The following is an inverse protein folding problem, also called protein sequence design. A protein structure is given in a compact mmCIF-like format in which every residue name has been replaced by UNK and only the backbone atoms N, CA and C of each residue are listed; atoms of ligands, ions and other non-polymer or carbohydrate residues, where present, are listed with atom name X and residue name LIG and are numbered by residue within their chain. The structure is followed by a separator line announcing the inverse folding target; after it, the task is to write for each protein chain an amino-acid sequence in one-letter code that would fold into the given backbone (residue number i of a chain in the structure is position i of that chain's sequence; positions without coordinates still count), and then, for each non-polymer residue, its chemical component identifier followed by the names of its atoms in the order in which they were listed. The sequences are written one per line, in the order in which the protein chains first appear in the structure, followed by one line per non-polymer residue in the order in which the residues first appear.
data_IF_901841065355
#
_entry.id   IF_901841065355
#
_cell.length_a   1.000
_cell.length_b   1.000
_cell.length_c   1.000
_cell.angle_alpha   90.00
_cell.angle_beta   90.00
_cell.angle_gamma   90.00
#
_symmetry.space_group_name_H-M   'P 1'
#
loop_
_entity.id
_entity.type
_entity.pdbx_description
1 polymer ?
#
# COMPACT_ATOMS: atom_id res chain seq x y z
N UNK A 1 -5.73 -9.85 19.15
CA UNK A 1 -4.28 -10.22 18.47
C UNK A 1 -3.22 -10.35 19.28
N UNK A 2 -2.45 -11.12 19.42
CA UNK A 2 -1.16 -11.37 20.27
C UNK A 2 0.15 -10.27 20.35
N UNK A 3 0.58 -10.58 21.08
CA UNK A 3 1.79 -9.65 21.26
C UNK A 3 2.64 -9.86 19.90
N UNK A 4 3.04 -11.18 19.96
CA UNK A 4 4.11 -11.62 18.83
C UNK A 4 3.27 -11.20 17.34
N UNK A 5 2.28 -11.39 16.73
CA UNK A 5 1.82 -11.04 16.14
C UNK A 5 1.93 -9.56 15.68
N UNK A 6 1.73 -8.31 17.05
CA UNK A 6 1.74 -7.15 16.69
C UNK A 6 3.30 -6.90 16.30
N UNK A 7 4.74 -6.96 17.01
CA UNK A 7 5.68 -7.11 17.17
C UNK A 7 5.69 -7.07 15.59
N UNK A 8 5.49 -8.49 15.04
CA UNK A 8 6.00 -8.73 13.57
C UNK A 8 5.03 -7.91 12.52
N UNK A 9 4.29 -7.56 12.52
CA UNK A 9 3.32 -6.43 11.61
C UNK A 9 3.86 -5.32 11.91
N UNK A 10 4.32 -4.34 13.32
CA UNK A 10 5.10 -3.64 13.19
C UNK A 10 6.68 -3.23 12.94
N UNK A 11 6.93 -4.61 12.95
CA UNK A 11 8.24 -4.36 11.98
C UNK A 11 8.21 -4.92 10.82
N UNK A 12 7.06 -4.82 9.94
CA UNK A 12 7.22 -4.86 8.57
C UNK A 12 6.75 -3.48 8.16
N UNK A 13 6.03 -2.71 9.20
CA UNK A 13 5.77 -1.23 9.16
C UNK A 13 6.68 -0.23 9.10
N UNK A 14 7.69 -1.00 10.03
CA UNK A 14 9.11 -0.27 9.84
C UNK A 14 9.97 -0.02 8.94
N UNK A 15 9.68 -1.47 8.21
CA UNK A 15 10.83 -1.73 6.72
C UNK A 15 10.30 -0.89 5.75
N UNK A 16 8.98 -1.00 5.60
CA UNK A 16 7.85 -0.49 4.65
C UNK A 16 7.63 1.03 4.56
N UNK A 17 6.80 1.75 5.55
CA UNK A 17 6.82 2.99 5.53
C UNK A 17 7.56 3.51 7.25
N UNK A 18 8.55 3.23 7.35
CA UNK A 18 8.98 3.94 8.87
C UNK A 18 9.06 5.36 9.32
N UNK A 19 8.32 5.49 10.28
CA UNK A 19 7.37 6.58 10.61
C UNK A 19 8.42 7.88 10.18
N UNK A 20 9.82 7.33 11.30
CA UNK A 20 10.90 8.65 11.08
C UNK A 20 10.93 8.91 9.94
N UNK A 21 10.64 8.11 8.56
CA UNK A 21 11.06 8.88 7.48
C UNK A 21 9.90 9.51 6.29
N UNK A 22 8.49 8.33 6.59
CA UNK A 22 7.24 8.30 5.90
C UNK A 22 6.36 9.61 6.43
N UNK A 23 6.56 9.63 8.00
CA UNK A 23 5.47 10.65 8.76
C UNK A 23 4.22 9.32 9.07
N UNK A 24 3.39 9.82 10.35
CA UNK A 24 2.70 8.89 10.90
C UNK A 24 1.54 8.66 10.24
N UNK A 25 1.05 9.26 9.52
CA UNK A 25 -0.52 9.20 8.20
C UNK A 25 -0.05 8.43 7.28
N UNK A 26 1.42 8.32 6.49
CA UNK A 26 1.47 7.50 5.26
C UNK A 26 2.05 5.77 6.21
N UNK A 27 2.43 5.73 7.07
CA UNK A 27 2.54 4.78 7.90
C UNK A 27 1.50 4.00 8.61
N UNK A 28 0.37 4.53 8.81
CA UNK A 28 -1.21 4.38 9.44
C UNK A 28 -1.88 3.54 7.81
N UNK A 29 -1.84 4.54 7.03
CA UNK A 29 -2.26 3.74 5.67
C UNK A 29 -1.59 2.43 5.67
N UNK A 30 -0.67 2.16 5.76
CA UNK A 30 0.50 1.30 5.42
C UNK A 30 -0.52 0.18 6.13
N UNK A 31 -0.44 0.05 7.28
CA UNK A 31 -1.19 -0.57 7.98
C UNK A 31 -2.72 -1.11 7.65
N UNK A 32 -3.25 -0.36 7.42
CA UNK A 32 -4.90 -0.36 6.92
C UNK A 32 -4.40 -1.11 6.10
N UNK A 33 -3.89 -1.08 5.05
CA UNK A 33 -3.56 -2.10 3.94
C UNK A 33 -3.17 -3.54 4.26
N UNK A 34 -2.47 -3.86 5.51
CA UNK A 34 -1.52 -4.97 6.43
C UNK A 34 -2.98 -5.91 6.65
N UNK A 35 -4.18 -4.71 7.43
CA UNK A 35 -5.32 -4.96 7.83
C UNK A 35 -6.38 -5.49 6.78
N UNK A 36 -6.74 -4.81 6.12
CA UNK A 36 -7.46 -4.96 4.79
C UNK A 36 -7.11 -6.58 4.22
N UNK A 37 -5.72 -6.67 3.87
CA UNK A 37 -5.35 -8.15 3.43
C UNK A 37 -6.27 -8.98 4.72
N UNK A 38 -5.97 -9.08 5.97
CA UNK A 38 -6.23 -10.26 6.95
C UNK A 38 -7.68 -9.90 6.95
N UNK A 39 -7.93 -8.94 7.24
CA UNK A 39 -9.73 -9.20 7.07
C UNK A 39 -10.34 -9.52 5.89
N UNK A 40 -10.44 -8.98 4.91
CA UNK A 40 -11.09 -9.07 3.56
C UNK A 40 -10.56 -10.25 2.46
N UNK A 41 -9.44 -10.30 2.82
CA UNK A 41 -9.15 -11.88 1.66
C UNK A 41 -8.44 -13.20 3.17
N UNK A 42 -8.77 -12.84 4.06
CA UNK A 42 -8.27 -13.99 5.31
C UNK A 42 -7.01 -14.60 4.87
N UNK A 43 -5.87 -13.34 4.89
CA UNK A 43 -4.82 -13.93 5.03
C UNK A 43 -3.88 -13.83 6.12
N UNK A 44 -3.47 -14.15 6.17
CA UNK A 44 -2.92 -14.93 7.28
C UNK A 44 -1.51 -14.04 7.67
N UNK A 45 -0.67 -13.77 9.30
CA UNK A 45 0.20 -13.12 9.42
C UNK A 45 1.65 -13.22 8.15
N UNK A 46 1.35 -15.66 8.37
CA UNK A 46 2.14 -15.35 7.38
C UNK A 46 2.39 -15.09 5.98
N UNK A 47 1.61 -14.99 5.36
CA UNK A 47 1.16 -14.55 3.80
C UNK A 47 1.64 -12.63 4.14
N UNK A 48 1.04 -11.92 5.02
CA UNK A 48 1.18 -10.39 4.82
C UNK A 48 2.56 -10.39 5.22
N UNK A 49 3.45 -11.26 5.63
CA UNK A 49 5.19 -11.54 5.84
C UNK A 49 5.43 -11.69 4.35
N UNK A 50 4.87 -12.53 3.49
CA UNK A 50 5.39 -12.98 2.05
C UNK A 50 5.47 -11.78 1.13
N UNK A 51 4.30 -10.96 1.66
CA UNK A 51 4.32 -10.11 0.59
C UNK A 51 4.38 -8.85 0.87
N UNK A 52 5.13 -8.17 1.79
CA UNK A 52 5.93 -7.17 1.80
C UNK A 52 7.33 -7.69 2.46
N UNK A 53 8.54 -6.56 1.64
CA UNK A 53 9.48 -6.92 1.43
C UNK A 53 10.47 -6.27 2.69
N UNK A 54 10.38 -5.27 3.26
CA UNK A 54 10.30 -4.26 4.12
C UNK A 54 10.37 -4.91 5.17
N UNK A 55 11.91 -4.67 6.64
CA UNK A 55 11.79 -5.72 7.69
C UNK A 55 13.01 -4.39 8.22
N UNK A 56 12.16 -3.73 9.28
CA UNK A 56 13.05 -3.06 10.18
C UNK A 56 12.94 -3.42 11.39
N UNK A 57 14.10 -2.73 12.44
CA UNK A 57 13.24 -3.04 14.09
C UNK A 57 12.27 -1.91 14.37
N UNK A 58 11.24 -2.41 15.02
CA UNK A 58 10.15 -1.21 14.78
C UNK A 58 10.68 -0.54 16.36
N UNK A 59 9.94 0.70 16.06
CA UNK A 59 10.13 1.95 17.32
C UNK A 59 8.72 1.88 17.64
N UNK A 60 8.88 2.20 18.97
CA UNK A 60 7.15 2.67 20.04
C UNK A 60 5.97 3.12 18.81
N UNK A 61 6.10 3.87 17.77
CA UNK A 61 5.36 4.63 17.14
C UNK A 61 4.72 3.64 15.91
N UNK A 62 5.66 2.42 15.77
CA UNK A 62 5.36 1.47 14.49
C UNK A 62 4.45 0.68 15.52
N UNK A 63 4.40 0.26 16.71
CA UNK A 63 4.03 -0.56 18.03
C UNK A 63 2.80 -0.02 17.93
N UNK A 64 2.60 1.36 18.21
CA UNK A 64 1.08 2.06 18.27
C UNK A 64 0.45 2.41 17.56
N UNK A 65 1.00 2.43 16.21
CA UNK A 65 0.38 2.16 15.13
C UNK A 65 -0.91 1.21 14.96
N UNK A 66 0.43 -0.09 14.74
CA UNK A 66 -0.24 -1.34 14.43
C UNK A 66 -1.44 -1.73 15.58
N UNK A 67 -1.04 -1.19 16.78
CA UNK A 67 -1.79 -1.77 17.78
C UNK A 67 -3.57 -0.69 17.76
N UNK A 68 -3.53 0.26 17.31
CA UNK A 68 -4.38 1.18 17.21
C UNK A 68 -5.36 0.85 15.92
N UNK A 69 -4.25 0.25 14.61
CA UNK A 69 -4.79 -0.10 13.50
C UNK A 69 -6.27 -1.20 13.49
N UNK A 70 -5.14 -2.42 14.58
CA UNK A 70 -5.95 -3.66 14.90
C UNK A 70 -6.81 -3.92 15.65
N UNK A 71 -7.12 -2.51 16.74
CA UNK A 71 -7.95 -2.44 17.57
C UNK A 71 -9.03 -1.20 17.27
N UNK A 72 -9.01 -0.68 15.76
CA UNK A 72 -9.83 0.50 15.63
C UNK A 72 -11.38 -0.32 14.90
N UNK A 73 -12.13 0.53 14.85
CA UNK A 73 -13.55 0.10 14.17
C UNK A 73 -12.93 -0.16 12.39
N UNK A 74 -13.31 -0.51 11.72
CA UNK A 74 -13.44 -0.95 9.96
C UNK A 74 -14.11 0.45 9.71
N UNK A 75 -15.01 0.64 9.99
CA UNK A 75 -15.21 2.20 9.65
C UNK A 75 -14.49 3.64 9.64
N UNK A 76 -13.44 3.22 10.46
CA UNK A 76 -12.15 4.35 10.37
C UNK A 76 -10.94 3.94 9.92
N UNK A 77 -11.11 3.11 8.55
CA UNK A 77 -10.14 3.10 7.65
C UNK A 77 -10.06 4.86 6.56
N UNK A 78 -9.19 4.73 6.67
CA UNK A 78 -9.07 6.10 6.23
C UNK A 78 -8.68 5.98 3.96
N UNK A 79 -8.27 4.44 4.12
CA UNK A 79 -7.66 4.04 3.09
C UNK A 79 -9.04 4.03 1.92
N UNK A 80 -10.12 3.43 2.65
CA UNK A 80 -11.38 2.87 1.81
C UNK A 80 -10.69 1.70 1.92
N UNK A 81 -10.47 0.45 2.47
CA UNK A 81 -10.58 -0.56 1.77
C UNK A 81 -8.87 -0.99 0.40
N UNK A 82 -7.76 0.18 0.69
CA UNK A 82 -7.05 -0.38 -0.40
C UNK A 82 -6.11 -1.42 0.22
N UNK A 83 -5.38 -2.22 -0.60
CA UNK A 83 -5.17 -3.30 -0.68
C UNK A 83 -3.47 -3.09 -1.18
N UNK A 84 -3.24 -2.64 -2.02
CA UNK A 84 -1.89 -2.93 -2.46
C UNK A 84 -1.35 -1.33 -2.02
N UNK A 85 0.04 -1.80 -1.86
CA UNK A 85 0.70 -0.55 -1.13
C UNK A 85 2.40 -0.63 -1.87
N UNK A 86 2.60 0.44 -2.79
CA UNK A 86 3.84 0.30 -3.80
C UNK A 86 4.60 1.55 -3.15
N UNK A 87 5.72 1.68 -3.58
CA UNK A 87 6.42 2.97 -3.34
C UNK A 87 6.40 3.18 -4.31
N UNK A 88 7.11 5.03 -4.62
CA UNK A 88 7.46 5.34 -5.96
C UNK A 88 7.94 4.67 -6.85
N UNK A 89 9.06 3.97 -6.90
CA UNK A 89 10.41 3.43 -7.33
C UNK A 89 9.73 2.33 -7.96
N UNK A 90 8.48 1.35 -7.00
CA UNK A 90 7.64 0.29 -7.72
C UNK A 90 6.92 0.74 -9.05
N UNK A 91 6.33 1.88 -8.63
CA UNK A 91 5.26 2.26 -9.93
C UNK A 91 5.86 3.02 -11.13
N UNK A 92 7.62 3.35 -10.63
CA UNK A 92 8.11 4.02 -12.06
C UNK A 92 8.78 2.65 -12.45
N UNK A 93 9.14 1.68 -12.30
CA UNK A 93 9.73 0.39 -12.41
C UNK A 93 8.67 -0.23 -13.20
N UNK A 94 7.62 -0.42 -12.65
CA UNK A 94 6.73 -0.93 -13.27
C UNK A 94 5.48 -0.94 -14.19
N UNK A 95 5.92 0.81 -14.40
CA UNK A 95 4.91 1.51 -15.47
C UNK A 95 3.50 1.48 -14.74
N UNK A 96 2.98 1.73 -13.37
CA UNK A 96 1.89 1.69 -12.48
C UNK A 96 1.01 3.09 -12.76
N UNK A 97 0.07 3.10 -13.39
CA UNK A 97 -1.24 4.70 -12.80
C UNK A 97 -0.74 5.07 -11.31
N UNK A 98 -1.18 6.09 -11.30
CA UNK A 98 -1.03 7.18 -10.06
C UNK A 98 -2.12 6.50 -9.26
N UNK A 99 -1.44 6.08 -7.89
CA UNK A 99 -2.39 5.01 -7.09
C UNK A 99 -3.34 6.43 -6.25
N UNK A 100 -4.55 5.78 -5.80
CA UNK A 100 -6.08 6.11 -5.44
C UNK A 100 -5.59 7.02 -4.29
N UNK A 101 -4.71 6.74 -3.48
CA UNK A 101 -4.11 7.81 -2.29
C UNK A 101 -2.65 7.72 -2.98
N UNK A 102 -2.16 8.77 -2.42
CA UNK A 102 -0.66 8.79 -2.51
C UNK A 102 -0.38 9.58 -1.36
N UNK A 103 0.71 9.35 -0.75
CA UNK A 103 1.74 9.52 0.53
C UNK A 103 3.00 10.44 0.30
N UNK A 104 3.46 11.47 0.61
CA UNK A 104 4.54 12.03 0.15
C UNK A 104 5.64 12.50 1.22
N UNK A 105 6.31 11.87 1.74
CA UNK A 105 7.08 12.43 2.91
C UNK A 105 7.65 13.46 2.95
N UNK A 106 7.32 13.79 4.05
CA UNK A 106 7.66 15.22 4.67
C UNK A 106 9.30 15.27 4.54
N UNK A 107 10.03 14.56 4.63
CA UNK A 107 11.17 14.42 4.18
C UNK A 107 11.86 14.75 2.99
N UNK A 108 11.59 14.36 2.10
CA UNK A 108 12.14 14.11 0.94
C UNK A 108 10.93 13.56 -0.23
N UNK A 109 10.53 14.14 -1.31
CA UNK A 109 9.89 13.71 -2.24
C UNK A 109 10.25 12.88 -2.88
N UNK A 110 11.11 12.03 -2.88
CA UNK A 110 11.49 10.86 -3.49
C UNK A 110 11.04 9.44 -2.51
N UNK A 111 10.53 9.90 -1.55
CA UNK A 111 10.09 9.01 -1.07
C UNK A 111 8.66 9.13 -0.98
N UNK A 112 7.65 8.50 -1.70
CA UNK A 112 6.82 8.45 -1.96
C UNK A 112 5.91 6.69 -1.48
N UNK A 113 4.46 6.79 -1.29
CA UNK A 113 3.70 5.21 -1.05
C UNK A 113 2.39 5.71 -1.98
N UNK A 114 2.36 4.74 -2.84
CA UNK A 114 1.12 4.88 -4.00
C UNK A 114 0.42 3.50 -2.73
N UNK A 115 -1.14 3.75 -2.50
CA UNK A 115 -2.27 2.86 -2.45
C UNK A 115 -3.19 3.00 -3.65
N UNK A 116 -3.41 1.33 -3.85
CA UNK A 116 -4.71 1.13 -4.41
C UNK A 116 -5.57 0.47 -4.15
N UNK A 117 -6.66 0.64 -4.39
CA UNK A 117 -8.13 -0.33 -3.93
C UNK A 117 -8.39 -1.48 -4.83
N UNK A 118 -7.62 -1.42 -5.82
CA UNK A 118 -7.66 -2.67 -7.34
C UNK A 118 -6.30 -3.26 -7.81
N UNK A 119 -6.16 -3.98 -8.11
CA UNK A 119 -5.40 -4.35 -8.74
C UNK A 119 -4.16 -3.99 -9.69
N UNK A 120 -3.13 -2.93 -9.22
CA UNK A 120 -2.47 -2.18 -10.20
C UNK A 120 -1.67 -2.45 -11.60
N UNK A 121 -1.51 -4.39 -11.36
CA UNK A 121 -1.27 -5.04 -12.76
C UNK A 121 -1.69 -5.13 -13.49
N UNK A 122 -3.23 -5.07 -13.14
CA UNK A 122 -4.19 -5.21 -13.98
C UNK A 122 -4.87 -3.81 -14.77
N UNK A 123 -4.75 -2.53 -13.72
CA UNK A 123 -5.18 -1.48 -14.07
C UNK A 123 -4.68 -1.08 -15.88
N UNK A 124 -3.19 -1.77 -16.31
CA UNK A 124 -2.91 -1.57 -17.39
C UNK A 124 -3.53 -2.10 -18.82
N UNK A 125 -4.15 -3.21 -18.53
CA UNK A 125 -4.86 -3.96 -19.41
C UNK A 125 -6.23 -3.24 -20.41
N UNK A 126 -6.87 -1.83 -20.04
CA UNK A 126 -7.53 -1.41 -20.47
C UNK A 126 -7.48 -0.12 -20.70
N UNK A 127 -6.41 0.04 -22.38
CA UNK A 127 -6.38 1.32 -23.18
C UNK A 127 -5.62 1.17 -24.18
N UNK A 128 -5.68 -0.31 -25.00
CA UNK A 128 -5.24 -0.16 -26.37
C UNK A 128 -6.24 -1.11 -27.29
N UNK A 129 -7.25 -0.79 -27.21
CA UNK A 129 -7.85 -1.30 -28.54
C UNK A 129 -8.69 -0.28 -29.49
N UNK A 130 -8.40 1.21 -29.61
CA UNK A 130 -8.74 1.91 -30.62
C UNK A 130 -8.34 1.85 -31.45
N UNK A 131 -9.36 1.20 -32.42
CA UNK A 131 -8.83 0.67 -33.83
C UNK A 131 -8.90 1.66 -34.99
N UNK A 132 -7.90 2.78 -35.32
CA UNK A 132 -8.06 3.70 -35.91
C UNK A 132 -7.75 2.65 -37.82
N UNK A 133 -8.22 2.06 -38.12
CA UNK A 133 -8.53 1.25 -39.58
C UNK A 133 -9.57 2.54 -40.19
N UNK A 134 -9.14 3.45 -40.59
CA UNK A 134 -10.01 5.05 -41.21
C UNK A 134 -9.17 4.80 -42.04
N UNK A 135 -8.63 4.32 -42.78
CA UNK A 135 -8.28 4.66 -44.37
C UNK A 135 -9.68 4.42 -45.49
N UNK A 136 -9.74 5.26 -45.90
CA UNK A 136 -11.04 5.34 -46.83
C UNK A 136 -10.46 7.20 -47.49
N UNK A 137 -9.95 7.31 -48.39
CA UNK A 137 -9.72 8.34 -49.42
C UNK A 137 -9.79 7.97 -50.54
N UNK A 138 -11.87 8.20 -50.87
CA UNK A 138 -12.14 8.31 -52.58
C UNK A 138 -12.52 9.13 -52.57
N UNK A 139 -12.08 10.12 -54.40
CA UNK A 139 -11.92 10.53 -55.46
C UNK A 139 -11.16 11.29 -56.13
#
# INVERSE_FOLDING_TARGET
MDSKTLMILAAILAGEAPVALMGEDAAEAVAWTMRNRMEYWGHTVEQIKAAYFGRGQPTEAELEIVERVFAADRTEDPTDGAFWAMSRQDVESWGFPKGDLVFVSPKSAVYQIHLYREDPFKRGETDETTSFSGGAVAE
#
